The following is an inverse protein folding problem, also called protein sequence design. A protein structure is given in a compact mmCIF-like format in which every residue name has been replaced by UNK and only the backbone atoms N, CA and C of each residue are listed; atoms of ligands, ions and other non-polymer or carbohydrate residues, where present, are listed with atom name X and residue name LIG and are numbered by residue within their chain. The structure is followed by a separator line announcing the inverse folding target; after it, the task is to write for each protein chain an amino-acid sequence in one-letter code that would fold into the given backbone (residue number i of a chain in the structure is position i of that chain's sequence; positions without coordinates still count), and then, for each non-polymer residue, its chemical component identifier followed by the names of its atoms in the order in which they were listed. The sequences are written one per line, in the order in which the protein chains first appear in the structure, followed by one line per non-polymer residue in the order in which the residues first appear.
data_IF_911061968153
#
_entry.id   IF_911061968153
#
_cell.length_a   1.000
_cell.length_b   1.000
_cell.length_c   1.000
_cell.angle_alpha   90.00
_cell.angle_beta   90.00
_cell.angle_gamma   90.00
#
_symmetry.space_group_name_H-M   'P 1'
#
loop_
_entity.id
_entity.type
_entity.pdbx_description
1 polymer ?
#
# COMPACT_ATOMS: atom_id res chain seq x y z
N UNK A 1 13.95 -24.59 -8.49
CA UNK A 1 13.69 -23.87 -9.00
C UNK A 1 12.27 -23.41 -8.53
N UNK A 2 11.88 -22.43 -7.51
CA UNK A 2 10.35 -22.13 -7.24
C UNK A 2 10.02 -21.20 -8.19
N UNK A 3 9.01 -21.86 -9.01
CA UNK A 3 8.36 -21.18 -10.11
C UNK A 3 7.84 -19.96 -9.13
N UNK A 4 7.98 -18.78 -10.46
CA UNK A 4 7.74 -17.39 -9.38
C UNK A 4 6.04 -17.03 -10.18
N UNK A 5 5.69 -17.67 -9.21
CA UNK A 5 3.58 -17.76 -9.35
C UNK A 5 3.64 -16.23 -8.93
N UNK A 6 3.95 -15.06 -8.82
CA UNK A 6 3.42 -13.59 -8.24
C UNK A 6 3.47 -13.29 -9.77
N UNK A 7 4.04 -13.30 -10.70
CA UNK A 7 3.98 -12.50 -11.71
C UNK A 7 2.46 -13.22 -12.96
N UNK A 8 2.05 -14.50 -12.62
CA UNK A 8 0.61 -14.38 -13.14
C UNK A 8 -0.56 -13.78 -12.66
N UNK A 9 -1.02 -12.80 -13.83
CA UNK A 9 -2.38 -12.01 -13.28
C UNK A 9 -3.14 -12.32 -13.26
N UNK A 10 -3.79 -13.63 -13.18
CA UNK A 10 -4.64 -14.48 -12.11
C UNK A 10 -4.21 -15.26 -10.89
N UNK A 11 -2.91 -15.20 -10.58
CA UNK A 11 -2.16 -15.21 -9.09
C UNK A 11 -2.35 -14.21 -8.85
N UNK A 12 -2.52 -12.87 -8.60
CA UNK A 12 -2.38 -11.86 -8.39
C UNK A 12 -4.11 -11.02 -7.81
N UNK A 13 -4.50 -11.75 -9.43
CA UNK A 13 -6.33 -11.48 -8.52
C UNK A 13 -6.65 -12.53 -7.26
N UNK A 14 -6.07 -13.66 -7.07
CA UNK A 14 -6.39 -14.63 -6.19
C UNK A 14 -6.21 -13.43 -4.98
N UNK A 15 -5.04 -12.85 -4.73
CA UNK A 15 -4.77 -11.98 -4.22
C UNK A 15 -5.30 -11.17 -3.42
N UNK A 16 -5.92 -10.50 -4.21
CA UNK A 16 -7.21 -9.20 -3.89
C UNK A 16 -8.29 -9.67 -3.15
N UNK A 17 -8.99 -10.90 -3.24
CA UNK A 17 -10.18 -11.59 -2.60
C UNK A 17 -9.95 -11.70 -1.16
N UNK A 18 -8.97 -11.18 -0.21
CA UNK A 18 -9.30 -11.06 0.84
C UNK A 18 -9.71 -9.51 1.68
N UNK A 19 -9.87 -8.72 0.39
CA UNK A 19 -10.01 -7.36 0.47
C UNK A 19 -10.85 -6.80 0.01
N UNK A 20 -12.09 -6.13 1.03
CA UNK A 20 -12.78 -5.43 1.63
C UNK A 20 -12.92 -4.36 1.17
N UNK A 21 -13.57 -4.45 -0.33
CA UNK A 21 -13.82 -2.76 -0.69
C UNK A 21 -14.81 -1.96 -0.19
N UNK A 22 -14.32 -1.07 0.27
CA UNK A 22 -15.24 -0.05 1.10
C UNK A 22 -15.66 0.82 -0.33
N UNK A 23 -17.02 1.41 -0.20
CA UNK A 23 -17.29 2.82 -1.03
C UNK A 23 -17.01 4.19 -1.23
N UNK A 24 -16.18 4.36 -2.26
CA UNK A 24 -15.86 6.00 -2.20
C UNK A 24 -16.78 6.74 -2.83
N UNK A 25 -17.60 7.63 -2.30
CA UNK A 25 -18.48 8.81 -2.30
C UNK A 25 -18.11 9.87 -2.90
N UNK A 26 -16.82 10.21 -3.43
CA UNK A 26 -16.41 11.70 -3.08
C UNK A 26 -15.27 11.28 -4.14
N UNK A 27 -15.05 10.25 -5.29
CA UNK A 27 -13.62 10.19 -6.38
C UNK A 27 -13.33 10.99 -6.78
N UNK A 28 -12.22 11.55 -7.55
CA UNK A 28 -12.14 12.76 -8.29
C UNK A 28 -12.62 12.19 -9.65
N UNK A 29 -13.46 13.64 -10.63
CA UNK A 29 -13.72 13.38 -11.61
C UNK A 29 -12.29 12.96 -12.63
N UNK A 30 -13.34 12.61 -13.68
CA UNK A 30 -11.94 11.96 -14.80
C UNK A 30 -11.34 13.77 -15.03
N UNK A 31 -11.84 14.59 -15.14
CA UNK A 31 -11.69 15.94 -15.79
C UNK A 31 -10.15 16.19 -14.68
N UNK A 32 -10.83 16.45 -13.32
CA UNK A 32 -9.68 16.91 -12.26
C UNK A 32 -8.43 15.31 -12.13
N UNK A 33 -8.80 13.93 -12.38
CA UNK A 33 -7.72 13.15 -12.25
C UNK A 33 -6.60 13.32 -13.69
N UNK A 34 -6.90 13.67 -14.93
CA UNK A 34 -6.57 14.03 -16.09
C UNK A 34 -5.47 14.91 -15.60
N UNK A 35 -6.25 16.28 -15.37
CA UNK A 35 -5.68 17.19 -15.15
C UNK A 35 -3.94 16.89 -13.66
N UNK A 36 -4.63 16.13 -13.12
CA UNK A 36 -3.37 15.93 -12.09
C UNK A 36 -1.93 14.98 -12.35
N UNK A 37 -3.11 13.82 -13.56
CA UNK A 37 -1.95 13.01 -14.14
C UNK A 37 -1.19 13.73 -15.40
N UNK A 38 -1.23 14.62 -15.69
CA UNK A 38 -0.67 15.67 -16.62
C UNK A 38 0.51 16.48 -16.42
N UNK A 39 0.04 16.94 -15.14
CA UNK A 39 0.82 18.09 -14.10
C UNK A 39 1.47 17.26 -12.71
N UNK A 40 2.09 15.86 -13.13
CA UNK A 40 2.38 15.46 -12.01
C UNK A 40 3.35 16.32 -10.81
N UNK A 41 2.91 15.93 -9.45
CA UNK A 41 3.46 17.13 -8.80
C UNK A 41 4.39 16.12 -7.54
N UNK A 42 5.34 15.39 -6.96
CA UNK A 42 5.71 13.85 -6.56
C UNK A 42 5.38 14.60 -5.14
N UNK A 43 4.55 13.53 -4.35
CA UNK A 43 4.65 13.59 -2.70
C UNK A 43 3.40 14.73 -2.71
N UNK A 44 2.36 15.26 -3.21
CA UNK A 44 1.50 16.47 -3.02
C UNK A 44 0.33 16.17 -3.58
N UNK A 45 0.20 15.06 -4.75
CA UNK A 45 -1.16 14.55 -4.82
C UNK A 45 -1.38 13.14 -4.97
N UNK A 46 -2.87 12.34 -4.03
CA UNK A 46 -2.95 11.34 -3.82
C UNK A 46 -3.87 10.34 -4.51
N UNK A 47 -3.92 9.36 -5.35
CA UNK A 47 -5.30 8.97 -5.91
C UNK A 47 -6.58 8.67 -4.90
N UNK A 48 -7.89 8.26 -5.75
CA UNK A 48 -8.65 8.12 -4.38
C UNK A 48 -9.24 6.78 -3.22
N UNK A 49 -7.95 5.98 -3.49
CA UNK A 49 -7.94 5.13 -2.66
C UNK A 49 -6.76 4.74 -1.82
N UNK A 50 -6.81 3.95 -0.77
CA UNK A 50 -5.94 3.34 -0.16
C UNK A 50 -6.09 2.20 0.90
N UNK A 51 -5.07 0.96 0.38
CA UNK A 51 -5.63 -0.17 1.45
C UNK A 51 -5.13 -0.12 3.09
N UNK A 52 -5.30 -0.75 3.91
CA UNK A 52 -5.28 -0.49 5.32
C UNK A 52 -5.19 -1.85 5.94
N UNK A 53 -4.48 -2.60 6.52
CA UNK A 53 -4.57 -3.53 7.49
C UNK A 53 -4.22 -3.39 9.02
N UNK A 54 -4.36 -3.72 10.13
CA UNK A 54 -4.16 -4.05 11.21
C UNK A 54 -3.80 -5.34 11.90
N UNK A 55 -2.67 -5.13 12.52
CA UNK A 55 -2.07 -6.37 13.47
C UNK A 55 -2.13 -5.88 14.76
N UNK A 56 -2.58 -7.10 15.81
CA UNK A 56 -2.77 -7.31 16.87
C UNK A 56 -1.88 -8.08 17.52
N UNK A 57 -1.11 -8.01 18.61
CA UNK A 57 -0.68 -9.26 19.07
C UNK A 57 -1.61 -10.51 19.72
N UNK A 58 -1.31 -11.67 19.06
CA UNK A 58 -2.02 -12.91 19.09
C UNK A 58 -3.42 -13.39 18.50
N UNK A 59 -3.15 -12.07 17.96
CA UNK A 59 -4.50 -12.48 17.12
C UNK A 59 -3.93 -12.62 15.34
N UNK A 60 -2.95 -11.39 14.55
CA UNK A 60 -2.34 -11.51 13.91
C UNK A 60 -2.80 -10.32 12.93
N UNK A 61 -2.45 -10.64 11.54
CA UNK A 61 -3.49 -9.88 10.39
C UNK A 61 -4.47 -9.82 9.98
N UNK A 62 -5.41 -8.74 10.19
CA UNK A 62 -6.91 -8.44 10.24
C UNK A 62 -7.02 -7.45 9.80
N UNK A 63 -7.97 -6.86 9.40
CA UNK A 63 -9.35 -5.97 8.99
C UNK A 63 -8.41 -5.70 7.44
N UNK A 64 -8.31 -6.39 6.35
CA UNK A 64 -7.81 -6.03 4.95
C UNK A 64 -8.79 -5.28 4.12
N UNK A 65 -8.59 -3.76 3.73
CA UNK A 65 -9.72 -3.74 3.14
C UNK A 65 -9.05 -1.93 2.31
N UNK A 66 -10.04 -2.02 1.35
CA UNK A 66 -9.64 -0.83 0.38
C UNK A 66 -10.00 0.04 0.46
N UNK A 67 -10.39 1.28 0.95
CA UNK A 67 -11.12 2.45 1.42
C UNK A 67 -10.91 3.36 0.88
N UNK A 68 -11.59 4.39 1.04
CA UNK A 68 -10.98 6.56 0.55
C UNK A 68 -9.75 6.42 1.32
N UNK A 69 -9.54 7.50 0.26
CA UNK A 69 -7.99 7.97 0.95
C UNK A 69 -8.55 9.16 1.91
N UNK A 70 -7.98 8.74 3.31
CA UNK A 70 -8.47 10.27 4.49
C UNK A 70 -7.20 10.09 4.95
N UNK A 71 -6.96 10.90 5.98
CA UNK A 71 -6.27 11.13 7.37
C UNK A 71 -6.18 10.04 8.16
N UNK A 72 -5.58 9.34 8.68
CA UNK A 72 -5.27 8.29 9.87
C UNK A 72 -5.48 9.26 11.33
N UNK A 73 -6.45 8.19 11.88
CA UNK A 73 -7.06 8.71 13.38
C UNK A 73 -5.57 7.58 13.58
N UNK A 74 -5.10 8.71 15.03
CA UNK A 74 -4.02 8.58 15.82
C UNK A 74 -4.11 9.08 16.90
N UNK A 75 -3.95 8.07 18.07
CA UNK A 75 -4.01 8.45 19.26
C UNK A 75 -2.56 9.37 19.95
N UNK A 76 -2.40 10.05 20.35
CA UNK A 76 -1.31 11.05 20.85
C UNK A 76 -0.45 9.92 21.68
N UNK A 77 -0.53 9.20 21.85
CA UNK A 77 0.64 8.02 22.83
C UNK A 77 0.80 7.11 21.86
N UNK A 78 0.71 7.25 20.83
CA UNK A 78 0.76 6.01 19.42
C UNK A 78 2.95 5.98 19.63
N UNK A 79 3.32 5.11 19.48
CA UNK A 79 4.71 4.44 19.80
C UNK A 79 5.19 5.29 18.39
N UNK A 80 4.73 5.08 17.37
CA UNK A 80 5.51 6.04 16.37
C UNK A 80 5.93 7.32 16.37
N UNK A 81 4.97 8.15 17.20
CA UNK A 81 5.01 9.42 17.30
C UNK A 81 6.30 9.78 17.80
N UNK A 82 6.40 9.08 18.97
CA UNK A 82 7.74 9.20 20.08
C UNK A 82 8.98 8.65 19.63
N UNK A 83 9.23 7.50 19.02
CA UNK A 83 10.42 6.66 18.72
C UNK A 83 10.55 6.26 17.42
N UNK A 84 9.50 6.68 16.54
CA UNK A 84 9.43 6.51 14.69
C UNK A 84 9.87 5.60 14.28
N UNK A 85 8.98 4.20 15.03
CA UNK A 85 9.31 2.65 15.14
C UNK A 85 7.65 2.62 13.90
N UNK A 86 8.24 2.82 12.05
CA UNK A 86 8.32 2.94 11.41
C UNK A 86 9.04 2.55 10.22
N UNK A 87 8.13 1.69 9.20
CA UNK A 87 8.81 1.47 7.99
C UNK A 87 8.47 1.94 6.74
N UNK A 88 8.96 1.81 5.49
CA UNK A 88 8.27 1.75 4.24
C UNK A 88 9.10 1.48 3.17
N UNK A 89 8.28 1.43 2.30
CA UNK A 89 8.66 1.03 0.77
C UNK A 89 8.42 1.71 -0.57
N UNK A 90 8.67 1.53 -1.20
CA UNK A 90 8.78 2.55 -2.84
C UNK A 90 8.14 1.25 -4.00
N UNK A 91 7.37 1.29 -4.45
CA UNK A 91 6.88 0.53 -5.75
C UNK A 91 6.11 1.22 -7.06
N UNK A 92 6.45 0.62 -8.36
CA UNK A 92 5.25 1.84 -9.37
C UNK A 92 5.03 0.62 -10.11
N UNK A 93 3.75 0.84 -10.61
CA UNK A 93 2.61 0.69 -11.35
C UNK A 93 3.22 1.09 -12.69
N UNK A 94 3.09 0.79 -14.14
CA UNK A 94 3.12 0.54 -15.04
C UNK A 94 1.81 0.60 -16.05
N UNK A 95 1.82 1.29 -16.75
CA UNK A 95 0.60 1.19 -17.90
C UNK A 95 1.45 0.81 -19.46
N UNK A 96 0.62 -0.41 -19.80
CA UNK A 96 1.53 -1.41 -21.12
C UNK A 96 0.20 -0.73 -22.15
N UNK A 97 0.99 -0.59 -23.57
CA UNK A 97 0.36 -0.61 -24.54
C UNK A 97 -0.80 -1.11 -25.08
N UNK A 98 -1.16 -2.48 -24.58
CA UNK A 98 -2.34 -2.91 -24.46
C UNK A 98 -2.85 -2.88 -23.73
N UNK A 99 -2.65 -1.53 -22.77
CA UNK A 99 -3.59 -1.37 -21.41
C UNK A 99 -3.76 -2.01 -20.65
N UNK A 100 -2.94 -3.04 -20.06
CA UNK A 100 -2.38 -3.90 -19.05
C UNK A 100 -1.85 -3.40 -18.22
N UNK A 101 -1.16 -3.36 -16.68
CA UNK A 101 -0.82 -2.62 -15.77
C UNK A 101 -0.23 -3.74 -15.21
N UNK A 102 1.27 -3.35 -14.50
CA UNK A 102 2.33 -4.13 -14.23
C UNK A 102 3.01 -3.32 -13.46
N UNK A 103 4.08 -4.56 -12.61
CA UNK A 103 4.52 -4.36 -11.45
C UNK A 103 6.05 -4.78 -11.63
N UNK A 104 6.85 -3.84 -11.16
CA UNK A 104 7.93 -4.21 -11.02
C UNK A 104 8.77 -5.05 -9.94
N UNK A 105 9.13 -6.65 -10.20
CA UNK A 105 9.33 -7.21 -9.17
C UNK A 105 8.66 -7.10 -7.59
N UNK A 106 7.89 -6.93 -7.44
CA UNK A 106 6.93 -6.43 -6.14
C UNK A 106 6.95 -7.69 -5.08
N UNK A 107 8.08 -8.93 -5.36
CA UNK A 107 8.01 -10.03 -4.48
C UNK A 107 9.24 -9.22 -3.62
N UNK A 108 9.64 -9.24 -4.16
CA UNK A 108 11.48 -8.62 -3.70
C UNK A 108 11.28 -7.04 -2.85
N UNK A 109 10.13 -6.21 -2.75
CA UNK A 109 9.75 -5.16 -2.25
C UNK A 109 9.13 -5.83 -0.98
N UNK A 110 8.40 -6.93 -0.86
CA UNK A 110 8.09 -7.86 0.42
C UNK A 110 8.88 -8.19 0.93
N UNK A 111 9.83 -8.92 0.43
CA UNK A 111 10.88 -9.50 1.25
C UNK A 111 11.88 -8.08 1.98
N UNK A 112 11.81 -7.52 1.33
CA UNK A 112 12.71 -5.83 1.81
C UNK A 112 11.73 -5.51 2.62
N UNK A 113 10.63 -5.71 2.89
CA UNK A 113 9.85 -4.75 3.83
C UNK A 113 9.88 -6.07 4.93
N UNK A 114 9.84 -6.92 4.93
CA UNK A 114 10.12 -7.89 5.81
C UNK A 114 11.34 -7.86 6.70
N UNK A 115 12.39 -8.08 5.80
CA UNK A 115 13.43 -7.78 6.60
C UNK A 115 13.88 -6.07 7.54
N UNK A 116 13.17 -4.99 6.70
CA UNK A 116 12.85 -3.69 7.76
C UNK A 116 12.50 -4.31 8.70
N UNK A 117 10.84 -4.10 8.34
CA UNK A 117 9.62 -4.70 10.04
C UNK A 117 10.87 -5.61 11.31
N UNK A 118 11.14 -6.76 10.97
CA UNK A 118 12.41 -7.77 11.39
C UNK A 118 13.32 -6.77 12.64
N UNK A 119 13.98 -5.81 12.14
CA UNK A 119 14.99 -4.91 12.41
C UNK A 119 14.39 -3.84 13.06
N UNK A 120 13.04 -3.73 13.29
CA UNK A 120 12.38 -2.46 14.28
C UNK A 120 11.63 -3.24 15.01
N UNK A 121 11.45 -4.70 14.98
CA UNK A 121 10.46 -5.57 15.77
C UNK A 121 9.49 -5.35 15.57
N UNK A 122 8.91 -4.45 14.32
CA UNK A 122 7.45 -4.77 14.05
C UNK A 122 7.13 -6.16 13.16
N UNK A 123 5.90 -6.47 13.59
CA UNK A 123 5.58 -7.62 12.84
C UNK A 123 5.51 -7.90 11.50
N UNK A 124 6.07 -8.93 10.95
CA UNK A 124 6.66 -9.55 9.81
C UNK A 124 5.02 -9.32 9.01
N UNK A 125 5.06 -8.75 7.86
CA UNK A 125 3.66 -8.94 6.86
C UNK A 125 4.21 -9.73 5.87
N UNK A 126 2.81 -11.00 5.64
CA UNK A 126 3.33 -12.31 4.54
C UNK A 126 3.24 -11.47 3.71
N UNK A 127 4.63 -12.23 2.48
CA UNK A 127 4.17 -11.53 1.46
C UNK A 127 2.89 -11.70 0.67
N UNK A 128 2.56 -12.67 0.63
CA UNK A 128 0.99 -12.62 -0.16
C UNK A 128 -0.24 -11.42 0.29
N UNK A 129 -0.13 -11.18 1.53
CA UNK A 129 -0.84 -9.70 2.42
C UNK A 129 -0.17 -8.59 1.39
N UNK A 130 1.04 -8.26 1.57
CA UNK A 130 1.49 -7.43 0.67
C UNK A 130 1.67 -7.56 -0.56
N UNK A 131 1.39 -8.40 -1.57
CA UNK A 131 1.08 -8.45 -2.92
C UNK A 131 -0.03 -8.03 -3.01
N UNK A 132 -1.58 -8.73 -1.72
CA UNK A 132 -2.28 -8.30 -2.07
C UNK A 132 -2.75 -6.87 -2.00
N UNK A 133 -2.23 -6.62 -1.11
CA UNK A 133 -3.09 -5.02 -0.98
C UNK A 133 -2.59 -4.30 -2.13
N UNK A 134 -1.42 -3.68 -2.39
CA UNK A 134 -0.41 -3.31 -3.82
C UNK A 134 -1.66 -3.49 -5.04
N UNK A 135 -1.98 -5.10 -5.22
CA UNK A 135 -2.67 -5.71 -6.25
C UNK A 135 -4.29 -4.95 -6.12
N UNK A 136 -4.84 -4.90 -4.72
CA UNK A 136 -6.13 -4.96 -4.78
C UNK A 136 -6.35 -3.10 -5.09
N UNK A 137 -5.45 -2.24 -4.75
CA UNK A 137 -5.36 -0.82 -4.65
C UNK A 137 -4.95 -0.35 -5.99
N UNK A 138 -3.73 -1.20 -6.84
CA UNK A 138 -4.21 -1.08 -8.38
C UNK A 138 -5.19 -1.33 -9.17
N UNK A 139 -6.36 -2.61 -8.93
CA UNK A 139 -7.12 -2.85 -9.41
C UNK A 139 -8.60 -1.76 -9.24
N UNK A 140 -8.67 -0.97 -8.05
CA UNK A 140 -9.33 -0.73 -7.41
C UNK A 140 -9.33 1.17 -8.25
N UNK A 141 -8.07 1.84 -8.53
CA UNK A 141 -7.61 3.32 -9.22
C UNK A 141 -6.72 2.76 -10.33
N UNK A 142 -6.79 1.78 -11.34
CA UNK A 142 -6.79 1.47 -12.37
C UNK A 142 -6.58 2.80 -13.17
N UNK A 143 -7.59 3.56 -13.32
CA UNK A 143 -7.88 5.27 -14.11
C UNK A 143 -6.37 6.22 -13.91
N UNK A 144 -5.67 5.84 -12.50
CA UNK A 144 -4.53 6.62 -11.97
C UNK A 144 -3.24 6.47 -12.64
N UNK A 145 -2.86 4.66 -12.85
CA UNK A 145 -2.22 4.29 -13.70
C UNK A 145 -1.83 5.20 -15.22
N UNK A 146 -0.81 6.24 -15.32
CA UNK A 146 -0.82 7.15 -16.29
C UNK A 146 -0.37 6.23 -17.39
N UNK A 147 -1.53 6.67 -18.94
CA UNK A 147 -0.74 5.76 -20.05
C UNK A 147 0.12 6.81 -20.62
N UNK A 148 0.74 7.70 -20.65
CA UNK A 148 1.70 8.52 -20.99
C UNK A 148 3.12 7.44 -20.72
N UNK A 149 3.91 7.20 -21.60
CA UNK A 149 4.90 6.72 -21.64
C UNK A 149 6.09 7.68 -21.04
N UNK A 150 6.86 7.03 -20.34
CA UNK A 150 7.80 7.62 -19.25
C UNK A 150 7.29 7.98 -17.54
N UNK A 151 5.70 7.60 -17.42
CA UNK A 151 5.07 8.11 -16.61
C UNK A 151 4.27 6.83 -15.61
N UNK A 152 4.72 6.60 -14.82
CA UNK A 152 3.91 5.72 -13.39
C UNK A 152 3.43 6.23 -12.09
N UNK A 153 2.96 5.26 -11.68
CA UNK A 153 2.01 5.82 -10.24
C UNK A 153 2.95 4.81 -9.53
N UNK A 154 3.28 6.24 -8.04
CA UNK A 154 4.35 5.66 -7.34
C UNK A 154 3.50 5.04 -6.16
N UNK A 155 3.62 4.16 -5.47
CA UNK A 155 3.29 3.19 -4.30
C UNK A 155 4.22 3.72 -3.04
N UNK A 156 3.33 3.66 -1.91
CA UNK A 156 4.14 3.42 -0.89
C UNK A 156 3.04 2.79 0.46
N UNK A 157 3.67 1.31 0.22
CA UNK A 157 3.57 0.78 1.39
C UNK A 157 4.29 1.16 2.58
N UNK A 158 3.48 1.47 4.05
CA UNK A 158 4.28 1.91 5.29
C UNK A 158 3.97 0.98 6.39
N UNK A 159 4.14 0.86 7.33
CA UNK A 159 3.96 0.03 8.61
C UNK A 159 4.18 1.06 9.83
N UNK A 160 3.53 1.09 10.67
CA UNK A 160 3.97 1.75 12.15
C UNK A 160 2.99 1.00 13.44
N UNK A 161 3.94 1.71 14.11
CA UNK A 161 3.51 1.17 15.70
C UNK A 161 2.07 2.00 15.81
N UNK A 162 0.86 2.04 16.44
CA UNK A 162 0.05 2.51 16.13
C UNK A 162 -0.75 2.48 18.12
N UNK A 163 0.09 1.66 18.63
CA UNK A 163 -0.43 1.00 19.92
C UNK A 163 -0.28 2.51 21.09
N UNK A 164 -1.27 3.39 21.42
CA UNK A 164 -0.81 4.13 22.63
C UNK A 164 -0.09 3.63 23.76
N UNK A 165 1.17 4.03 23.77
CA UNK A 165 2.25 3.33 24.66
C UNK A 165 3.57 4.05 24.73
N UNK A 166 4.02 4.68 25.89
CA UNK A 166 4.78 5.34 26.11
C UNK A 166 5.81 4.55 26.52
N UNK A 167 6.90 3.83 25.79
CA UNK A 167 7.93 2.65 26.47
C UNK A 167 8.25 2.43 24.97
N UNK A 168 9.77 1.51 25.77
CA UNK A 168 10.84 0.83 24.29
C UNK A 168 10.43 -0.56 24.52
N UNK A 169 9.76 -1.21 24.09
CA UNK A 169 9.55 -2.45 23.10
C UNK A 169 8.47 -2.83 21.96
N UNK A 170 8.68 -4.32 21.39
CA UNK A 170 8.22 -4.21 20.67
C UNK A 170 6.50 -4.16 20.14
N UNK A 171 6.09 -3.44 19.46
CA UNK A 171 4.26 -3.34 19.88
C UNK A 171 3.32 -4.24 19.96
N UNK A 172 2.02 -3.89 20.30
CA UNK A 172 1.10 -5.22 20.41
C UNK A 172 -0.02 -4.47 19.12
N UNK A 173 0.22 -3.31 18.25
CA UNK A 173 -0.66 -2.54 17.71
C UNK A 173 0.11 -1.97 16.37
N UNK A 174 -0.10 -2.36 15.48
CA UNK A 174 0.71 -2.21 14.37
C UNK A 174 -0.38 -1.74 13.23
N UNK A 175 -0.40 -0.43 12.45
CA UNK A 175 -1.16 -0.24 10.95
C UNK A 175 -0.30 -0.62 10.14
N UNK A 176 -1.12 -1.22 8.91
CA UNK A 176 -0.27 -1.37 7.46
C UNK A 176 -1.33 -0.69 6.68
N UNK A 177 -0.49 0.52 5.68
CA UNK A 177 -1.18 0.99 4.58
C UNK A 177 -0.62 1.04 3.04
N UNK A 178 -1.02 1.05 2.07
CA UNK A 178 -0.47 1.48 0.89
C UNK A 178 -1.20 2.64 0.63
N UNK A 179 -0.52 3.72 0.73
CA UNK A 179 -1.24 4.94 -0.44
C UNK A 179 -0.59 5.53 -1.82
N UNK A 180 -0.60 6.00 -2.38
CA UNK A 180 -0.44 6.41 -3.61
C UNK A 180 -0.34 7.86 -4.14
N UNK A 181 1.15 8.12 -4.24
CA UNK A 181 1.44 9.71 -5.00
C UNK A 181 1.73 9.16 -6.48
N UNK A 182 1.47 10.46 -6.83
CA UNK A 182 1.38 10.70 -8.10
C UNK A 182 2.55 10.37 -8.83
N UNK A 183 2.15 10.33 -10.06
CA UNK A 183 3.08 9.98 -11.25
C UNK A 183 4.71 10.52 -11.19
N UNK A 184 5.55 10.02 -11.52
CA UNK A 184 6.54 10.04 -11.56
C UNK A 184 7.16 10.07 -12.95
#
# INVERSE_FOLDING_TARGET
MTENTHHDPAALDKLTEPFTVLPNDNPASDEKRQSLIDKPAFGQVFSDNMTHMTWTKGEGWSDRRVEPYAPLKMDPGASVLHYAQECFEGLKAYRHADGSTWLFRPDANAERFQNSAKRLYLPELPIDDFLGSVAALVKRDANWVPSRREYTLYMRPFMFASEPFLGVRAPQEVDYCVDRKSVV
#
